data_IF_804447799334
#
_entry.id   IF_804447799334
#
_cell.length_a   1.000
_cell.length_b   1.000
_cell.length_c   1.000
_cell.angle_alpha   90.00
_cell.angle_beta   90.00
_cell.angle_gamma   90.00
#
_symmetry.space_group_name_H-M   'P 1'
#
loop_
_entity.id
_entity.type
_entity.pdbx_description
1 polymer ?
#
# COMPACT_ATOMS: atom_id res chain seq x y z
N UNK A 1 -20.97 14.92 2.30
CA UNK A 1 -20.29 14.61 3.43
C UNK A 1 -19.34 15.64 4.05
N UNK A 2 -19.48 15.85 5.19
CA UNK A 2 -19.19 17.20 5.73
C UNK A 2 -18.00 16.98 5.85
N UNK A 3 -17.02 17.84 5.46
CA UNK A 3 -15.87 18.19 5.32
C UNK A 3 -15.35 18.36 6.51
N UNK A 4 -15.06 17.61 7.55
CA UNK A 4 -14.96 18.16 8.84
C UNK A 4 -13.22 18.42 9.06
N UNK A 5 -12.38 18.03 8.13
CA UNK A 5 -11.07 18.58 8.06
C UNK A 5 -10.30 17.46 9.28
N UNK A 6 -10.73 16.28 9.18
CA UNK A 6 -9.86 15.21 10.27
C UNK A 6 -9.98 13.97 9.14
N UNK A 7 -8.99 13.43 9.63
CA UNK A 7 -9.00 12.00 9.06
C UNK A 7 -9.87 11.35 9.58
N UNK A 8 -10.47 10.10 8.80
CA UNK A 8 -11.43 9.04 8.91
C UNK A 8 -12.75 10.01 8.90
N UNK A 9 -12.47 10.52 7.50
CA UNK A 9 -14.36 11.18 6.91
C UNK A 9 -14.67 10.20 6.31
N UNK A 10 -14.43 8.97 6.03
CA UNK A 10 -15.09 7.52 5.03
C UNK A 10 -15.27 6.69 5.32
N UNK A 11 -16.07 5.32 5.42
CA UNK A 11 -16.47 4.37 5.62
C UNK A 11 -16.31 3.35 4.64
N UNK A 12 -15.53 2.28 4.34
CA UNK A 12 -15.19 1.72 3.31
C UNK A 12 -15.54 0.05 4.03
N UNK A 13 -16.15 -0.68 3.67
CA UNK A 13 -17.12 -1.66 3.98
C UNK A 13 -16.21 -3.46 2.63
N UNK A 14 -15.65 -3.63 3.07
CA UNK A 14 -15.18 -4.94 1.57
C UNK A 14 -14.35 -6.34 2.56
N UNK A 15 -15.42 -7.17 2.14
CA UNK A 15 -14.57 -9.00 2.60
C UNK A 15 -13.36 -8.82 1.68
N UNK A 16 -12.79 -8.27 1.58
CA UNK A 16 -11.18 -8.50 1.18
C UNK A 16 -10.72 -6.95 0.81
N UNK A 17 -10.37 -6.40 2.20
CA UNK A 17 -9.48 -5.18 2.25
C UNK A 17 -8.86 -4.38 1.69
N UNK A 18 -7.66 -5.73 1.06
CA UNK A 18 -6.60 -5.71 0.18
C UNK A 18 -6.65 -6.98 -0.62
N UNK A 19 -6.92 -6.68 -1.99
CA UNK A 19 -7.24 -7.68 -3.30
C UNK A 19 -5.56 -8.05 -3.39
N UNK A 20 -4.63 -7.47 -4.19
CA UNK A 20 -3.04 -7.55 -3.34
C UNK A 20 -2.57 -6.61 -4.21
N UNK A 21 -2.96 -5.55 -3.99
CA UNK A 21 -1.98 -4.29 -4.87
C UNK A 21 -2.12 -3.57 -3.93
N UNK A 22 -0.38 -2.95 -3.91
CA UNK A 22 -0.47 -1.90 -2.67
C UNK A 22 -0.45 -0.42 -3.14
N UNK A 23 -1.13 -0.39 -4.47
CA UNK A 23 -1.84 0.87 -5.05
C UNK A 23 -3.24 0.92 -4.21
N UNK A 24 -4.05 -0.11 -3.97
CA UNK A 24 -5.29 -0.03 -3.77
C UNK A 24 -4.99 0.30 -1.75
N UNK A 25 -4.59 -0.24 -1.45
CA UNK A 25 -3.95 0.27 0.29
C UNK A 25 -3.59 1.81 0.15
N UNK A 26 -2.90 2.23 -0.92
CA UNK A 26 -2.37 3.49 -0.96
C UNK A 26 -3.86 4.72 -0.84
N UNK A 27 -4.92 4.30 -1.99
CA UNK A 27 -6.17 4.89 -2.16
C UNK A 27 -6.73 4.83 -1.15
N UNK A 28 -6.74 3.82 0.03
CA UNK A 28 -7.50 4.00 1.24
C UNK A 28 -7.04 4.89 2.24
N UNK A 29 -5.60 4.86 2.37
CA UNK A 29 -4.86 5.71 3.15
C UNK A 29 -5.28 7.78 2.87
N UNK A 30 -5.57 7.79 1.77
CA UNK A 30 -5.62 8.84 0.70
C UNK A 30 -7.05 9.14 1.10
N UNK A 31 -7.98 8.34 1.30
CA UNK A 31 -9.48 8.42 1.57
C UNK A 31 -9.93 8.78 3.51
N UNK A 32 -9.27 7.77 4.09
CA UNK A 32 -9.26 7.58 5.27
C UNK A 32 -7.84 8.65 6.62
N UNK A 33 -7.36 9.21 5.40
CA UNK A 33 -5.98 9.61 6.43
C UNK A 33 -4.79 10.40 5.47
N UNK A 34 -5.54 11.43 4.86
CA UNK A 34 -4.92 11.98 3.89
C UNK A 34 -3.87 13.02 4.78
N UNK A 35 -4.18 13.30 6.43
CA UNK A 35 -2.93 14.32 6.94
C UNK A 35 -1.80 13.48 7.49
N UNK A 36 -2.14 11.98 7.93
CA UNK A 36 -0.70 11.68 7.89
C UNK A 36 0.43 11.17 7.00
N UNK A 37 -0.53 10.74 5.39
CA UNK A 37 0.46 10.94 4.76
C UNK A 37 0.87 12.19 4.01
N UNK A 38 0.26 13.63 4.29
CA UNK A 38 1.15 14.85 4.29
C UNK A 38 2.41 14.86 4.95
N UNK A 39 2.25 14.40 6.47
CA UNK A 39 3.32 14.40 7.36
C UNK A 39 4.47 13.51 7.24
N UNK A 40 3.89 12.59 6.57
CA UNK A 40 5.09 11.68 5.75
C UNK A 40 5.33 11.80 4.42
N UNK A 41 5.19 13.44 4.12
CA UNK A 41 5.97 13.37 2.56
C UNK A 41 5.34 12.68 1.42
N UNK A 42 4.33 11.38 1.56
CA UNK A 42 3.63 10.91 0.30
C UNK A 42 2.70 11.32 -0.14
N UNK A 43 3.22 11.93 -1.20
CA UNK A 43 2.14 13.10 -2.20
C UNK A 43 1.44 11.84 -3.62
N UNK A 44 2.18 10.66 -3.72
CA UNK A 44 1.79 9.60 -4.91
C UNK A 44 1.73 8.42 -4.59
N UNK A 45 1.32 7.24 -5.39
CA UNK A 45 1.88 6.11 -5.55
C UNK A 45 3.10 5.78 -5.62
N UNK A 46 4.12 6.46 -6.49
CA UNK A 46 4.97 5.98 -6.50
C UNK A 46 6.23 6.19 -4.93
N UNK A 47 5.95 7.35 -4.11
CA UNK A 47 6.92 7.15 -3.28
C UNK A 47 6.37 6.32 -2.29
N UNK A 48 4.94 6.06 -2.41
CA UNK A 48 4.52 5.32 -1.45
C UNK A 48 4.93 3.55 -1.81
N UNK A 49 5.14 3.36 -2.89
CA UNK A 49 5.60 2.07 -3.36
C UNK A 49 7.37 2.28 -3.67
N UNK A 50 7.98 3.15 -3.02
CA UNK A 50 9.07 3.64 -2.93
C UNK A 50 9.69 3.01 -1.55
N UNK A 51 8.68 3.40 -0.27
CA UNK A 51 8.95 2.97 0.61
C UNK A 51 7.89 2.20 1.01
N UNK A 52 6.99 0.41 0.76
CA UNK A 52 6.93 -0.48 1.14
C UNK A 52 7.17 -2.00 0.13
N UNK A 53 8.04 -1.49 -1.02
CA UNK A 53 8.85 -2.38 -1.87
C UNK A 53 10.41 -1.96 -2.21
N UNK A 54 11.03 -3.73 -1.89
CA UNK A 54 12.15 -2.94 -2.65
C UNK A 54 12.15 -3.60 -4.16
N UNK A 55 12.80 -3.11 -5.14
CA UNK A 55 13.38 -3.07 -6.63
C UNK A 55 14.03 -4.52 -6.77
N UNK A 56 13.87 -5.31 -7.57
CA UNK A 56 15.38 -6.64 -7.25
C UNK A 56 14.95 -6.37 -8.78
N UNK A 57 16.61 -7.01 -9.21
CA UNK A 57 16.91 -6.71 -10.35
C UNK A 57 17.28 -8.24 -11.08
N UNK A 58 15.92 -8.76 -11.77
CA UNK A 58 16.75 -9.79 -12.75
C UNK A 58 17.47 -9.64 -13.95
N UNK A 59 17.74 -10.74 -14.26
CA UNK A 59 18.50 -10.64 -15.27
C UNK A 59 17.82 -11.47 -16.79
N UNK A 60 17.21 -11.39 -17.55
CA UNK A 60 16.28 -11.95 -18.55
C UNK A 60 16.77 -12.30 -19.68
N UNK A 61 17.08 -13.42 -20.65
CA UNK A 61 17.18 -13.35 -21.99
C UNK A 61 15.99 -12.57 -22.75
N UNK A 62 16.60 -11.99 -23.76
CA UNK A 62 15.36 -12.01 -24.71
C UNK A 62 15.02 -12.64 -25.66
N UNK A 63 14.24 -12.44 -26.72
CA UNK A 63 14.10 -13.97 -27.96
C UNK A 63 15.14 -13.08 -29.03
N UNK A 64 16.23 -12.66 -28.73
CA UNK A 64 17.21 -12.54 -29.80
C UNK A 64 18.51 -12.61 -29.40
N UNK A 65 18.73 -13.46 -27.73
CA UNK A 65 19.65 -14.15 -27.19
C UNK A 65 20.52 -13.04 -26.15
N UNK A 66 19.82 -11.90 -26.48
CA UNK A 66 21.09 -10.50 -25.97
C UNK A 66 20.23 -10.65 -24.02
N UNK A 67 21.12 -10.44 -22.89
CA UNK A 67 20.98 -10.49 -21.55
C UNK A 67 20.36 -8.94 -21.52
N UNK A 68 18.98 -8.71 -20.48
CA UNK A 68 18.83 -7.74 -20.47
C UNK A 68 18.15 -7.92 -19.00
N UNK A 69 18.46 -6.83 -18.37
CA UNK A 69 18.34 -6.26 -16.94
C UNK A 69 17.23 -5.97 -16.90
N UNK A 70 16.26 -6.41 -16.20
CA UNK A 70 14.67 -5.79 -15.86
C UNK A 70 14.18 -5.70 -14.28
N UNK A 71 14.05 -4.49 -13.87
CA UNK A 71 13.40 -4.22 -12.49
C UNK A 71 12.20 -4.60 -12.45
N UNK A 72 12.06 -5.45 -11.38
CA UNK A 72 10.51 -5.39 -10.71
C UNK A 72 10.31 -5.44 -9.89
N UNK A 73 9.20 -4.84 -9.28
CA UNK A 73 8.93 -4.59 -7.86
C UNK A 73 8.23 -5.96 -6.89
N UNK A 74 9.05 -7.02 -6.66
CA UNK A 74 8.40 -8.39 -6.28
C UNK A 74 8.38 -8.75 -4.77
N UNK A 75 9.49 -7.67 -3.91
CA UNK A 75 9.04 -8.18 -2.58
C UNK A 75 8.65 -6.71 -1.90
N UNK A 76 7.47 -6.81 -0.62
CA UNK A 76 7.50 -6.10 0.19
C UNK A 76 8.43 -6.21 1.10
N UNK A 77 8.67 -4.66 1.45
CA UNK A 77 9.51 -4.08 2.59
C UNK A 77 8.76 -3.54 4.25
N UNK A 78 9.38 -3.60 5.14
CA UNK A 78 8.41 -2.79 6.29
C UNK A 78 6.81 -3.56 6.36
N UNK A 79 6.46 -4.44 6.18
CA UNK A 79 5.52 -5.59 6.22
C UNK A 79 4.80 -4.88 7.88
N UNK A 80 5.54 -5.63 8.91
CA UNK A 80 4.73 -4.71 10.66
C UNK A 80 4.59 -3.86 10.44
N UNK A 81 5.43 -2.26 9.34
CA UNK A 81 4.85 -1.30 10.08
C UNK A 81 3.97 -0.92 8.92
N UNK A 82 3.39 -1.44 8.13
CA UNK A 82 2.39 -1.46 7.20
C UNK A 82 1.39 -2.24 7.75
N UNK A 83 1.33 -3.41 8.55
CA UNK A 83 0.14 -4.05 9.38
C UNK A 83 -0.79 -3.15 10.46
N UNK A 84 0.69 -2.29 10.60
CA UNK A 84 0.19 -1.39 12.18
C UNK A 84 -0.67 -0.05 11.22
N UNK A 85 -0.66 0.18 10.43
CA UNK A 85 -0.90 1.38 9.59
C UNK A 85 -2.24 1.13 9.32
N UNK A 86 -2.57 -0.48 8.94
CA UNK A 86 -3.75 -0.86 8.83
C UNK A 86 -4.35 -1.12 9.84
N UNK A 87 -3.83 -1.66 10.86
CA UNK A 87 -5.04 -2.03 12.18
C UNK A 87 -5.37 -0.04 12.41
N UNK A 88 -4.82 0.73 12.40
CA UNK A 88 -5.33 1.86 12.78
C UNK A 88 -6.55 2.25 12.19
N UNK A 89 -6.79 1.64 10.94
CA UNK A 89 -7.97 2.11 10.09
C UNK A 89 -9.22 1.30 9.71
N UNK A 90 -8.53 -0.48 9.87
CA UNK A 90 -9.51 -0.85 9.78
C UNK A 90 -9.76 -1.83 11.36
N UNK A 91 -11.03 -2.11 11.78
CA UNK A 91 -11.53 -2.99 12.99
C UNK A 91 -11.95 -4.39 11.76
N UNK A 92 -11.13 -5.32 12.45
CA UNK A 92 -11.39 -6.71 11.43
C UNK A 92 -11.45 -7.45 12.87
N UNK A 93 -13.04 -8.44 12.44
CA UNK A 93 -12.90 -9.67 13.48
C UNK A 93 -12.36 -11.37 12.49
N UNK A 94 -11.31 -11.66 13.53
CA UNK A 94 -11.30 -12.87 13.16
C UNK A 94 -11.72 -13.86 13.62
N UNK A 95 -11.72 -15.08 13.41
CA UNK A 95 -12.28 -16.03 13.86
C UNK A 95 -12.55 -16.86 15.62
N UNK A 96 -10.75 -16.55 15.37
CA UNK A 96 -10.77 -16.57 17.19
C UNK A 96 -10.96 -15.38 18.09
N UNK A 97 -11.55 -14.26 17.64
CA UNK A 97 -12.06 -13.29 18.34
C UNK A 97 -13.82 -13.35 18.50
N UNK A 98 -14.46 -14.50 18.59
CA UNK A 98 -15.87 -14.71 18.77
C UNK A 98 -15.99 -16.15 19.82
#
# INVERSE_FOLDING_TARGET
>A
QRRTGRDLGATFLSGTVVVNALTELYEMFKYLRPQELQRQRISCVYAWAAIFTKKTADYELNVTGSVKRKERFRNYIKVPELAMFLREITDYRTADMI
#
